data_IF_890145520733
#
_entry.id   IF_890145520733
#
_cell.length_a   1.000
_cell.length_b   1.000
_cell.length_c   1.000
_cell.angle_alpha   90.00
_cell.angle_beta   90.00
_cell.angle_gamma   90.00
#
_symmetry.space_group_name_H-M   'P 1'
#
loop_
_entity.id
_entity.type
_entity.pdbx_description
1 polymer ?
#
# COMPACT_ATOMS: atom_id res chain seq x y z
N UNK A 1 3.73 2.10 -5.55
CA UNK A 1 2.33 2.25 -4.57
C UNK A 1 2.55 1.09 -3.30
N UNK A 2 3.00 2.22 -2.10
CA UNK A 2 3.19 1.21 -1.06
C UNK A 2 1.59 1.11 -0.31
N UNK A 3 0.85 0.21 0.38
CA UNK A 3 0.22 0.48 1.32
C UNK A 3 0.86 -0.13 2.19
N UNK A 4 0.28 0.85 3.70
CA UNK A 4 0.29 1.06 4.46
C UNK A 4 -0.16 -0.21 5.92
N UNK A 5 0.30 -0.59 6.70
CA UNK A 5 0.12 -1.26 7.48
C UNK A 5 -0.15 -1.00 9.04
N UNK A 6 -0.47 -1.29 10.57
CA UNK A 6 -0.61 -1.11 11.56
C UNK A 6 1.00 -0.82 12.49
N UNK A 7 1.57 -0.78 12.03
CA UNK A 7 2.86 -0.31 12.55
C UNK A 7 3.75 1.07 11.83
N UNK A 8 3.24 1.45 10.66
CA UNK A 8 3.37 2.75 10.04
C UNK A 8 2.30 3.50 9.69
N UNK A 9 1.19 3.27 10.69
CA UNK A 9 -0.14 4.20 10.36
C UNK A 9 0.56 5.90 10.07
N UNK A 10 1.20 6.13 11.73
CA UNK A 10 1.58 7.21 12.14
C UNK A 10 2.78 8.34 10.89
N UNK A 11 2.85 7.71 9.78
CA UNK A 11 4.17 8.04 8.75
C UNK A 11 2.92 8.19 7.87
N UNK A 12 1.80 7.01 7.43
CA UNK A 12 1.41 6.75 6.54
C UNK A 12 -0.15 8.37 6.72
N UNK A 13 -0.34 8.44 7.36
CA UNK A 13 -0.77 9.78 7.83
C UNK A 13 -0.28 11.09 8.00
N UNK A 14 1.01 11.38 8.11
CA UNK A 14 1.63 12.17 7.99
C UNK A 14 1.84 12.33 6.69
N UNK A 15 2.31 11.52 5.71
CA UNK A 15 2.05 11.54 4.48
C UNK A 15 0.78 12.53 3.75
N UNK A 16 -0.34 12.13 4.26
CA UNK A 16 -1.73 12.45 3.88
C UNK A 16 -2.13 14.04 4.54
N UNK A 17 -1.16 14.47 5.64
CA UNK A 17 -1.32 15.80 6.04
C UNK A 17 -0.26 16.84 5.76
N UNK A 18 0.76 16.36 5.45
CA UNK A 18 1.59 17.64 5.16
C UNK A 18 1.99 17.55 3.76
N UNK A 19 1.97 19.02 3.08
CA UNK A 19 2.53 19.19 1.77
C UNK A 19 4.42 19.32 1.47
N UNK A 20 4.32 18.23 0.43
CA UNK A 20 6.33 17.88 0.20
C UNK A 20 6.20 19.58 -0.84
N UNK A 21 5.62 20.26 -0.70
CA UNK A 21 5.78 21.65 -1.25
C UNK A 21 6.42 22.52 0.05
N UNK A 22 6.08 22.01 0.99
CA UNK A 22 7.19 23.07 2.21
C UNK A 22 7.90 22.64 2.98
N UNK A 23 7.92 20.91 2.70
CA UNK A 23 8.65 20.10 3.67
C UNK A 23 9.26 19.06 3.04
N UNK A 24 10.20 18.52 3.23
CA UNK A 24 10.65 17.13 2.63
C UNK A 24 10.20 16.18 3.47
N UNK A 25 9.40 15.58 3.12
CA UNK A 25 8.41 14.22 3.76
C UNK A 25 9.50 13.18 4.30
N UNK A 26 10.41 12.76 3.49
CA UNK A 26 11.41 11.57 3.45
C UNK A 26 12.35 11.99 4.97
N UNK A 27 12.85 13.48 5.11
CA UNK A 27 13.72 13.57 6.07
C UNK A 27 12.94 13.66 7.32
N UNK A 28 11.35 14.24 7.15
CA UNK A 28 10.79 13.95 8.57
C UNK A 28 10.04 13.31 8.76
N UNK A 29 9.69 11.99 8.18
CA UNK A 29 9.31 11.19 8.84
C UNK A 29 9.99 9.48 9.39
N UNK A 30 11.81 9.82 8.79
CA UNK A 30 12.75 9.06 9.21
C UNK A 30 12.73 7.93 8.65
N UNK A 31 11.78 7.75 7.24
CA UNK A 31 12.02 6.40 6.75
C UNK A 31 12.97 6.57 5.41
N UNK A 32 13.69 5.39 5.26
CA UNK A 32 14.78 5.03 4.52
C UNK A 32 13.83 5.23 2.88
N UNK A 33 14.20 5.91 2.58
CA UNK A 33 13.84 5.90 0.74
C UNK A 33 15.25 5.86 -0.02
N UNK A 34 15.09 4.60 -1.10
CA UNK A 34 15.74 4.00 -1.97
C UNK A 34 15.24 4.59 -3.27
N UNK A 35 16.62 4.16 -4.32
CA UNK A 35 16.05 4.13 -5.47
C UNK A 35 15.49 3.17 -6.30
N UNK A 36 14.02 3.13 -7.24
CA UNK A 36 13.99 1.13 -7.63
C UNK A 36 15.08 1.78 -8.89
N UNK A 37 15.18 -0.05 -8.82
CA UNK A 37 15.89 -0.44 -9.90
C UNK A 37 14.85 -0.66 -11.30
N UNK A 38 13.76 -0.79 -11.31
CA UNK A 38 12.71 -1.17 -12.16
C UNK A 38 11.94 0.23 -12.95
N UNK A 39 11.75 1.29 -11.94
CA UNK A 39 11.31 3.04 -11.86
C UNK A 39 11.86 4.03 -11.49
N UNK A 40 11.45 5.00 -12.26
CA UNK A 40 12.01 6.44 -12.36
C UNK A 40 11.04 7.02 -10.52
N UNK A 41 11.48 6.35 -9.91
CA UNK A 41 11.31 6.36 -8.44
C UNK A 41 11.29 6.12 -7.34
N UNK A 42 11.11 6.71 -5.61
CA UNK A 42 11.57 5.83 -4.64
C UNK A 42 11.05 4.69 -4.73
N UNK A 43 11.36 4.19 -3.64
CA UNK A 43 10.85 2.86 -2.63
C UNK A 43 11.10 2.85 -1.35
N UNK A 44 10.33 3.17 -0.39
CA UNK A 44 10.05 3.32 0.99
C UNK A 44 10.45 1.83 1.82
N UNK A 45 11.71 1.55 2.43
CA UNK A 45 12.23 0.32 2.81
C UNK A 45 11.88 -0.46 3.70
N UNK A 46 10.79 0.16 5.22
CA UNK A 46 10.45 -0.07 6.00
C UNK A 46 8.55 -0.86 5.35
N UNK A 47 8.31 0.02 4.83
CA UNK A 47 6.81 -0.85 4.03
C UNK A 47 6.81 -2.03 3.15
N UNK A 48 6.41 -2.78 3.69
CA UNK A 48 6.52 -4.56 3.65
C UNK A 48 6.06 -5.08 2.04
N UNK A 49 5.38 -4.05 1.57
CA UNK A 49 4.69 -4.34 0.58
C UNK A 49 5.09 -2.93 -0.36
N UNK A 50 5.25 -2.85 -1.13
CA UNK A 50 5.54 -1.67 -2.67
C UNK A 50 5.43 -2.65 -3.97
N UNK A 51 4.12 -1.92 -4.84
CA UNK A 51 4.55 -1.95 -6.25
C UNK A 51 5.31 -0.94 -7.15
N UNK A 52 6.21 -1.05 -7.81
CA UNK A 52 7.01 -0.35 -8.49
C UNK A 52 6.12 -0.32 -9.89
N UNK A 53 5.44 0.58 -10.72
CA UNK A 53 4.94 0.61 -11.76
C UNK A 53 4.74 2.21 -12.81
N UNK A 54 4.76 1.82 -14.04
CA UNK A 54 5.39 2.45 -14.82
C UNK A 54 3.90 3.42 -15.25
N UNK A 55 3.88 4.73 -15.41
CA UNK A 55 2.53 5.46 -15.94
C UNK A 55 2.42 4.77 -17.35
N UNK A 56 0.96 4.48 -17.80
CA UNK A 56 0.35 4.10 -18.78
C UNK A 56 -0.72 5.06 -19.65
N UNK A 57 -1.32 5.88 -18.67
CA UNK A 57 -2.13 6.47 -18.64
C UNK A 57 -2.35 7.92 -17.74
N UNK A 58 -2.66 8.81 -18.17
CA UNK A 58 -3.07 10.09 -17.48
C UNK A 58 -4.48 10.86 -17.77
N UNK A 59 -5.60 10.41 -16.72
CA UNK A 59 -7.10 11.10 -17.39
C UNK A 59 -7.53 12.19 -16.40
N UNK A 60 -8.39 13.18 -16.74
CA UNK A 60 -9.10 14.11 -16.17
C UNK A 60 -10.26 13.45 -15.60
N UNK A 61 -10.38 13.89 -14.20
CA UNK A 61 -11.19 13.13 -13.67
C UNK A 61 -12.04 14.14 -12.34
N UNK A 62 -13.06 14.75 -13.23
CA UNK A 62 -14.04 15.71 -11.77
C UNK A 62 -13.04 16.83 -11.10
N UNK A 63 -11.74 17.44 -11.73
CA UNK A 63 -11.06 18.04 -10.69
C UNK A 63 -9.46 17.36 -9.99
N UNK A 64 -9.75 16.18 -10.38
CA UNK A 64 -8.40 15.42 -10.22
C UNK A 64 -7.80 14.76 -11.03
N UNK A 65 -6.62 14.11 -11.04
CA UNK A 65 -5.82 12.98 -12.07
C UNK A 65 -5.71 11.91 -11.78
N UNK A 66 -6.58 10.90 -12.52
CA UNK A 66 -6.18 9.49 -12.22
C UNK A 66 -5.61 9.03 -13.10
N UNK A 67 -4.63 8.13 -12.91
CA UNK A 67 -3.28 7.57 -13.39
C UNK A 67 -3.23 5.70 -13.65
N UNK A 68 -3.39 5.97 -14.32
CA UNK A 68 -3.23 4.25 -15.15
C UNK A 68 -1.57 3.92 -15.10
N UNK A 69 -1.03 3.00 -13.73
CA UNK A 69 0.24 2.11 -14.13
C UNK A 69 0.23 0.79 -14.15
N UNK A 70 0.65 0.17 -14.96
CA UNK A 70 1.94 -0.95 -15.21
C UNK A 70 2.40 -1.50 -14.02
N UNK A 71 1.91 -2.72 -13.08
CA UNK A 71 3.02 -3.28 -11.90
C UNK A 71 4.11 -3.56 -12.86
N UNK A 72 5.42 -3.49 -12.26
CA UNK A 72 6.43 -4.03 -13.50
C UNK A 72 7.16 -4.36 -12.26
N UNK A 73 7.05 -4.51 -10.81
CA UNK A 73 7.54 -4.94 -10.26
C UNK A 73 6.77 -4.76 -8.72
N UNK A 74 7.36 -6.36 -7.87
CA UNK A 74 6.28 -6.04 -6.89
C UNK A 74 7.54 -6.24 -5.52
N UNK A 75 7.75 -5.57 -4.54
CA UNK A 75 8.65 -5.84 -3.58
C UNK A 75 7.88 -6.72 -2.43
N UNK A 76 8.63 -7.44 -1.50
CA UNK A 76 7.28 -7.88 -0.42
C UNK A 76 8.45 -8.50 0.62
N UNK A 77 8.39 -7.94 1.97
CA UNK A 77 8.97 -8.73 2.78
C UNK A 77 8.56 -10.09 3.22
N UNK A 78 9.72 -11.25 3.31
CA UNK A 78 9.75 -12.31 3.44
C UNK A 78 8.57 -12.59 4.80
N UNK A 79 9.00 -11.45 5.42
CA UNK A 79 8.25 -11.76 6.81
C UNK A 79 6.48 -11.51 6.56
N UNK A 80 6.22 -11.15 5.92
CA UNK A 80 4.55 -11.49 5.12
C UNK A 80 4.03 -12.20 4.47
N UNK A 81 5.21 -12.99 3.83
CA UNK A 81 4.76 -14.55 2.75
C UNK A 81 4.22 -15.38 4.10
N UNK A 82 3.37 -16.02 3.02
CA UNK A 82 3.05 -17.64 3.67
C UNK A 82 4.10 -18.28 3.13
N UNK A 83 3.93 -19.85 3.27
CA UNK A 83 4.32 -20.94 2.93
C UNK A 83 4.42 -21.08 1.08
N UNK A 84 3.45 -20.67 0.67
CA UNK A 84 2.89 -20.45 -0.23
C UNK A 84 4.11 -19.19 -1.51
N UNK A 85 4.52 -18.88 -0.46
CA UNK A 85 5.11 -16.97 -1.13
C UNK A 85 3.73 -16.17 -1.01
N UNK A 86 2.89 -16.15 -0.68
CA UNK A 86 1.42 -15.51 -1.12
C UNK A 86 1.46 -13.96 -0.07
N UNK A 87 1.28 -13.24 -0.11
CA UNK A 87 1.19 -12.04 1.32
C UNK A 87 -0.13 -12.46 2.13
N UNK A 88 0.43 -13.20 3.36
CA UNK A 88 -0.45 -12.91 4.62
C UNK A 88 -0.74 -11.97 5.13
N UNK A 89 -2.18 -11.37 5.11
CA UNK A 89 -2.71 -10.12 5.65
C UNK A 89 -3.28 -10.62 7.12
N UNK A 90 -2.82 -11.18 7.72
CA UNK A 90 -2.60 -12.05 9.35
C UNK A 90 -1.22 -10.74 9.68
N UNK A 91 0.13 -11.36 8.89
CA UNK A 91 1.44 -10.96 8.83
C UNK A 91 1.01 -9.44 8.30
N UNK A 92 1.05 -8.91 7.33
CA UNK A 92 1.45 -7.47 7.05
C UNK A 92 0.15 -6.66 7.82
N UNK A 93 -1.05 -6.94 8.23
CA UNK A 93 -1.98 -6.30 9.05
C UNK A 93 -1.83 -4.49 8.44
N UNK A 94 -2.26 -5.20 7.17
CA UNK A 94 -2.89 -3.71 6.14
C UNK A 94 -3.68 -2.64 6.94
N UNK A 95 -3.25 -1.30 6.92
CA UNK A 95 -5.13 -0.71 7.29
C UNK A 95 -6.36 0.02 5.84
N UNK A 96 -7.14 0.35 6.86
CA UNK A 96 -7.81 0.59 5.83
C UNK A 96 -8.62 2.04 6.28
N UNK A 97 -8.97 2.94 5.46
CA UNK A 97 -9.58 4.09 5.82
C UNK A 97 -11.23 4.28 6.15
N UNK A 98 -11.46 4.26 7.19
CA UNK A 98 -13.02 4.18 7.33
C UNK A 98 -13.49 6.15 7.25
N UNK A 99 -13.56 5.76 6.13
CA UNK A 99 -14.22 7.81 5.76
C UNK A 99 -15.25 8.14 6.55
N UNK A 100 -16.10 7.56 7.27
CA UNK A 100 -17.17 7.62 8.11
C UNK A 100 -17.10 8.15 9.77
N UNK A 101 -16.04 7.34 9.81
CA UNK A 101 -15.33 8.22 11.62
C UNK A 101 -14.25 8.71 11.22
N UNK A 102 -13.58 8.97 9.92
CA UNK A 102 -12.07 9.01 9.77
C UNK A 102 -11.02 8.76 10.79
N UNK A 103 -11.22 7.69 10.79
CA UNK A 103 -10.02 6.34 11.46
C UNK A 103 -9.41 5.28 10.59
N UNK A 104 -8.08 5.11 10.77
CA UNK A 104 -8.00 3.72 10.37
C UNK A 104 -8.39 2.55 11.06
N UNK A 105 -8.03 1.36 10.10
CA UNK A 105 -8.45 -0.05 10.78
C UNK A 105 -7.71 -0.65 10.25
N UNK A 106 -6.95 -1.94 10.88
CA UNK A 106 -6.31 -2.96 10.40
C UNK A 106 -7.69 -3.77 9.86
N UNK A 107 -7.15 -4.52 8.60
CA UNK A 107 -8.05 -5.73 8.06
C UNK A 107 -8.43 -6.94 9.09
N UNK A 108 -9.80 -7.20 9.23
CA UNK A 108 -10.32 -8.48 10.40
C UNK A 108 -9.53 -9.79 9.61
N UNK A 109 -10.20 -10.66 10.58
CA UNK A 109 -9.88 -12.23 10.07
C UNK A 109 -10.77 -12.24 8.70
N UNK A 110 -10.42 -13.56 8.82
CA UNK A 110 -10.43 -14.43 7.11
C UNK A 110 -12.15 -14.83 7.63
N UNK A 111 -13.12 -14.53 6.51
CA UNK A 111 -14.43 -14.78 6.82
C UNK A 111 -14.52 -15.96 5.55
N UNK A 112 -13.62 -16.83 4.65
CA UNK A 112 -14.53 -17.85 4.16
C UNK A 112 -13.54 -17.49 2.71
N UNK A 113 -13.29 -18.75 1.85
CA UNK A 113 -12.39 -18.62 0.79
C UNK A 113 -13.18 -18.02 -0.76
N UNK A 114 -12.43 -17.39 -1.03
CA UNK A 114 -13.33 -17.02 -2.94
C UNK A 114 -13.29 -17.85 -3.79
N UNK A 115 -14.54 -18.20 -4.38
CA UNK A 115 -14.80 -18.76 -4.97
C UNK A 115 -15.07 -20.73 -4.51
N UNK A 116 -14.97 -20.60 -3.01
CA UNK A 116 -15.14 -21.63 -2.48
C UNK A 116 -16.55 -21.45 -1.38
N UNK A 117 -16.44 -20.66 -0.55
CA UNK A 117 -17.69 -20.23 0.54
C UNK A 117 -18.99 -20.60 -0.29
N UNK A 118 -19.24 -19.76 -1.37
CA UNK A 118 -20.72 -20.33 -1.90
C UNK A 118 -21.09 -21.45 -2.81
N UNK A 119 -20.16 -22.85 -2.67
CA UNK A 119 -20.45 -23.95 -3.22
C UNK A 119 -21.36 -24.93 -2.30
N UNK A 120 -21.50 -24.07 -0.89
CA UNK A 120 -22.56 -24.39 0.15
C UNK A 120 -24.27 -24.17 -0.23
N UNK A 121 -24.00 -23.65 -1.43
CA UNK A 121 -25.69 -23.12 -1.92
C UNK A 121 -25.43 -24.00 -3.47
N UNK A 122 -24.87 -24.47 -4.08
CA UNK A 122 -24.24 -25.55 -5.35
C UNK A 122 -24.75 -26.91 -5.21
#
# INVERSE_FOLDING_TARGET
MAPADAAHVVEADYFGMATGRTVNKAEKSGLTFVRSAHVDAPVIEEFPLTMECIVRDVQDWGGEKRFIGEVVNTRVDEAILDEEGRVDFDRMRPIVYDSTRRIYRVVGEEVGGAWDAGRALM
#
